data_IF_994580950438
#
_entry.id   IF_994580950438
#
_cell.length_a   1.000
_cell.length_b   1.000
_cell.length_c   1.000
_cell.angle_alpha   90.00
_cell.angle_beta   90.00
_cell.angle_gamma   90.00
#
_symmetry.space_group_name_H-M   'P 1'
#
loop_
_entity.id
_entity.type
_entity.pdbx_description
1 polymer ?
#
# COMPACT_ATOMS: atom_id res chain seq x y z
N UNK A 1 -12.45 -1.60 -19.45
CA UNK A 1 -11.83 -0.51 -18.40
C UNK A 1 -11.03 -1.23 -17.87
N UNK A 2 -9.76 -0.81 -17.93
CA UNK A 2 -8.59 -1.53 -17.27
C UNK A 2 -8.35 -0.89 -15.60
N UNK A 3 -7.70 -1.66 -14.77
CA UNK A 3 -7.65 -1.44 -13.65
C UNK A 3 -6.64 -1.50 -13.22
N UNK A 4 -6.13 -1.06 -11.82
CA UNK A 4 -4.60 -1.11 -11.23
C UNK A 4 -5.28 -1.89 -9.42
N UNK A 5 -4.73 -2.60 -9.85
CA UNK A 5 -4.61 -3.16 -8.04
C UNK A 5 -3.66 -2.43 -7.23
N UNK A 6 -4.16 -2.15 -5.85
CA UNK A 6 -3.17 -1.57 -4.96
C UNK A 6 -3.23 -2.34 -3.45
N UNK A 7 -2.06 -2.61 -3.08
CA UNK A 7 -2.31 -2.71 -1.93
C UNK A 7 -2.54 -1.99 -0.62
N UNK A 8 -3.40 -2.04 -0.04
CA UNK A 8 -3.66 -0.89 1.26
C UNK A 8 -3.50 -1.13 2.69
N UNK A 9 -3.44 -0.86 3.72
CA UNK A 9 -3.68 -1.51 5.25
C UNK A 9 -4.70 -0.67 5.97
N UNK A 10 -5.56 -1.45 6.36
CA UNK A 10 -6.44 -1.13 7.33
C UNK A 10 -6.56 -0.97 8.95
N UNK A 11 -4.81 -1.49 9.21
CA UNK A 11 -4.89 -1.37 10.74
C UNK A 11 -4.52 -0.11 10.90
N UNK A 12 -4.64 -0.01 12.04
CA UNK A 12 -3.94 1.26 13.04
C UNK A 12 -2.45 1.65 12.91
N UNK A 13 -1.22 0.84 12.49
CA UNK A 13 -0.76 0.52 11.70
C UNK A 13 -0.17 0.89 11.14
N UNK A 14 1.66 1.46 11.08
CA UNK A 14 2.11 1.60 9.62
C UNK A 14 2.08 0.19 8.43
N UNK A 15 2.30 0.54 7.42
CA UNK A 15 2.00 -0.44 6.49
C UNK A 15 3.34 -1.60 6.52
N UNK A 16 3.21 -3.07 6.69
CA UNK A 16 4.34 -3.67 7.04
C UNK A 16 3.86 -5.23 6.29
N UNK A 17 4.87 -6.12 5.54
CA UNK A 17 4.54 -7.13 5.16
C UNK A 17 5.31 -8.23 6.57
N UNK A 18 4.79 -9.24 6.18
CA UNK A 18 5.43 -10.83 7.07
C UNK A 18 7.21 -11.05 6.82
N UNK A 19 7.82 -11.53 6.91
CA UNK A 19 8.71 -12.04 6.63
C UNK A 19 8.68 -12.67 5.23
N UNK A 20 7.96 -13.63 5.54
CA UNK A 20 7.48 -14.77 4.33
C UNK A 20 6.96 -14.10 3.20
N UNK A 21 5.87 -13.36 3.71
CA UNK A 21 5.75 -11.59 2.53
C UNK A 21 6.82 -11.44 1.59
N UNK A 22 7.54 -11.04 2.76
CA UNK A 22 9.11 -10.26 1.82
C UNK A 22 9.69 -11.14 1.24
N UNK A 23 10.03 -12.61 1.59
CA UNK A 23 10.70 -13.55 1.11
C UNK A 23 9.95 -14.15 -0.35
N UNK A 24 8.65 -13.83 -0.11
CA UNK A 24 7.62 -14.05 -1.28
C UNK A 24 7.77 -12.97 -2.09
N UNK A 25 7.96 -12.04 -2.34
CA UNK A 25 8.27 -10.87 -2.91
C UNK A 25 9.47 -11.01 -3.69
N UNK A 26 10.40 -10.56 -3.25
CA UNK A 26 11.96 -11.37 -3.68
C UNK A 26 12.68 -9.98 -4.47
N UNK A 27 12.26 -9.14 -3.33
CA UNK A 27 12.82 -7.27 -4.48
C UNK A 27 13.37 -6.67 -3.31
N UNK A 28 14.16 -5.97 -3.73
CA UNK A 28 14.80 -5.04 -3.26
C UNK A 28 13.94 -4.16 -1.80
N UNK A 29 13.69 -3.71 -1.01
CA UNK A 29 13.10 -3.20 -0.02
C UNK A 29 13.37 -1.43 -0.72
N UNK A 30 11.82 -0.92 -1.45
CA UNK A 30 11.79 0.19 -1.28
C UNK A 30 11.77 1.31 -0.50
N UNK A 31 12.56 1.98 -0.75
CA UNK A 31 12.51 3.59 0.34
C UNK A 31 11.27 4.14 0.93
N UNK A 32 10.25 4.41 -0.46
CA UNK A 32 8.84 4.50 0.17
C UNK A 32 8.04 3.50 0.06
N UNK A 33 7.96 2.47 1.40
CA UNK A 33 6.24 2.13 1.44
C UNK A 33 5.05 2.65 0.87
N UNK A 34 4.94 3.92 0.90
CA UNK A 34 3.96 4.39 0.42
C UNK A 34 3.40 4.69 -1.11
N UNK A 35 5.07 4.71 -1.96
CA UNK A 35 4.80 4.68 -3.26
C UNK A 35 3.67 3.54 -3.60
N UNK A 36 3.30 4.09 -5.12
CA UNK A 36 2.09 3.56 -5.83
C UNK A 36 2.64 2.62 -6.86
N UNK A 37 3.62 3.05 -6.98
CA UNK A 37 4.68 2.15 -8.14
C UNK A 37 5.28 0.69 -6.73
N UNK A 38 5.17 0.61 -5.58
CA UNK A 38 5.43 -0.62 -5.03
C UNK A 38 4.41 -0.55 -4.37
N UNK A 39 3.28 -0.33 -4.19
CA UNK A 39 1.76 -0.99 -3.50
C UNK A 39 1.14 -1.57 -4.70
N UNK A 40 1.20 -1.18 -6.09
CA UNK A 40 0.77 -1.48 -7.34
C UNK A 40 1.74 -3.22 -8.12
N UNK A 41 2.89 -2.87 -7.75
CA UNK A 41 3.93 -4.21 -7.87
C UNK A 41 2.79 -5.72 -8.08
N UNK A 42 2.99 -5.98 -9.68
CA UNK A 42 2.39 -7.12 -9.89
C UNK A 42 2.87 -8.36 -8.76
N UNK A 43 4.16 -8.83 -8.32
CA UNK A 43 5.02 -9.32 -7.50
C UNK A 43 4.26 -9.35 -6.45
N UNK A 44 4.11 -8.17 -5.99
CA UNK A 44 3.41 -7.75 -4.66
C UNK A 44 2.10 -8.09 -4.29
N UNK A 45 1.09 -7.46 -5.52
CA UNK A 45 -0.19 -7.67 -5.90
C UNK A 45 -0.11 -9.65 -5.59
N UNK A 46 -0.02 -10.41 -6.58
CA UNK A 46 0.35 -11.82 -6.14
C UNK A 46 0.75 -12.32 -4.66
N UNK A 47 1.56 -11.76 -3.85
CA UNK A 47 1.95 -12.40 -3.19
C UNK A 47 1.13 -12.32 -2.09
N UNK A 48 0.31 -11.05 -1.80
CA UNK A 48 -0.65 -10.48 -0.74
C UNK A 48 -1.81 -11.44 -1.15
N UNK A 49 -2.36 -12.32 -2.47
CA UNK A 49 -3.15 -12.90 -2.69
C UNK A 49 -3.14 -13.71 -2.57
N UNK A 50 -2.04 -14.84 -2.89
CA UNK A 50 -1.71 -15.74 -2.15
C UNK A 50 -1.60 -16.15 -0.34
N UNK A 51 -0.95 -15.17 -0.15
CA UNK A 51 -0.48 -15.15 1.73
C UNK A 51 -1.81 -14.91 2.30
N UNK A 52 -2.53 -14.06 1.68
CA UNK A 52 -4.07 -13.74 2.50
C UNK A 52 -3.33 -12.46 3.83
N UNK A 53 -3.87 -13.38 4.65
CA UNK A 53 -3.57 -12.81 6.59
C UNK A 53 -1.99 -13.03 6.79
N UNK A 54 -1.57 -14.15 5.96
CA UNK A 54 0.05 -14.29 6.37
C UNK A 54 0.79 -12.99 6.02
N UNK A 55 0.34 -12.39 4.72
CA UNK A 55 1.42 -11.17 4.58
C UNK A 55 1.72 -10.26 5.19
N UNK A 56 0.68 -10.44 5.92
CA UNK A 56 0.26 -9.24 7.00
C UNK A 56 1.61 -9.29 8.31
N UNK A 57 2.19 -7.81 8.10
CA UNK A 57 3.38 -7.88 8.79
C UNK A 57 2.44 -7.35 10.25
N UNK A 58 3.37 -7.44 11.07
CA UNK A 58 3.47 -7.61 13.03
C UNK A 58 3.99 -6.31 13.36
N UNK A 59 3.71 -5.09 13.76
CA UNK A 59 4.22 -3.92 14.51
C UNK A 59 4.26 -4.92 15.99
N UNK A 60 6.40 -4.22 16.44
CA UNK A 60 6.13 -4.48 17.46
C UNK A 60 5.65 -3.89 19.03
N UNK A 61 4.83 -3.21 18.76
CA UNK A 61 3.70 -2.53 19.83
C UNK A 61 2.04 -2.16 19.20
N UNK A 62 1.79 -2.73 17.91
CA UNK A 62 0.58 -2.19 17.59
C UNK A 62 0.14 -3.27 17.36
N UNK A 63 -1.35 -3.37 16.88
CA UNK A 63 -2.01 -4.58 16.19
C UNK A 63 -1.69 -4.85 15.29
N UNK A 64 -1.86 -6.14 14.53
CA UNK A 64 -1.49 -6.66 13.54
C UNK A 64 -1.98 -6.23 11.97
N UNK A 65 -1.14 -6.19 11.22
CA UNK A 65 -1.34 -5.46 10.10
C UNK A 65 -2.71 -5.87 9.34
N UNK A 66 -3.29 -5.59 8.61
CA UNK A 66 -4.29 -5.65 7.80
C UNK A 66 -4.33 -5.23 6.38
N UNK A 67 -3.95 -5.53 5.42
CA UNK A 67 -3.74 -5.74 4.24
C UNK A 67 -4.80 -6.36 3.58
N UNK A 68 -5.17 -5.25 2.58
CA UNK A 68 -6.20 -5.61 1.69
C UNK A 68 -6.22 -4.82 0.41
N UNK A 69 -6.55 -5.73 -0.73
CA UNK A 69 -6.10 -5.01 -2.05
C UNK A 69 -7.24 -4.04 -2.43
N UNK A 70 -7.52 -2.94 -3.05
CA UNK A 70 -8.35 -2.02 -3.75
C UNK A 70 -7.90 -2.50 -5.69
N UNK A 71 -8.84 -1.73 -5.74
CA UNK A 71 -9.62 -1.83 -7.48
C UNK A 71 -9.72 -0.44 -7.58
N UNK A 72 -8.86 0.28 -8.60
CA UNK A 72 -8.83 1.56 -9.07
C UNK A 72 -8.36 1.90 -10.48
N UNK A 73 -9.31 2.54 -10.92
CA UNK A 73 -9.24 3.07 -12.82
C UNK A 73 -7.78 2.88 -12.85
N UNK A 74 -6.92 3.03 -14.22
CA UNK A 74 -6.07 2.98 -13.81
C UNK A 74 -5.48 4.41 -15.04
N UNK A 75 -6.48 4.48 -15.40
CA UNK A 75 -6.38 6.27 -16.31
C UNK A 75 -6.57 7.30 -15.62
N UNK A 76 -6.65 7.20 -14.27
CA UNK A 76 -6.40 8.54 -12.98
C UNK A 76 -5.22 8.52 -12.37
N UNK A 77 -4.10 9.32 -12.01
CA UNK A 77 -3.30 9.37 -10.99
C UNK A 77 -3.82 9.67 -9.59
N UNK A 78 -2.90 8.48 -8.69
CA UNK A 78 -3.74 8.44 -7.65
C UNK A 78 -2.47 8.01 -6.39
N UNK A 79 -3.35 8.56 -5.34
CA UNK A 79 -1.96 8.47 -4.00
C UNK A 79 -2.96 7.66 -2.55
N UNK A 80 -1.93 6.98 -2.18
CA UNK A 80 -2.19 6.28 -0.74
C UNK A 80 -2.40 7.66 -0.15
N UNK A 81 -3.43 7.90 1.04
CA UNK A 81 -4.13 8.54 1.71
C UNK A 81 -3.90 7.84 3.29
N UNK A 82 -3.99 8.24 4.82
CA UNK A 82 -4.60 7.35 5.28
C UNK A 82 -4.86 8.27 6.52
N UNK A 83 -5.74 8.06 7.79
CA UNK A 83 -6.02 9.04 9.01
C UNK A 83 -6.07 7.43 10.06
N UNK A 84 -4.81 7.92 10.92
CA UNK A 84 -4.48 7.18 11.99
C UNK A 84 -4.22 5.35 11.67
N UNK A 85 -3.19 5.74 10.65
CA UNK A 85 -3.28 4.25 9.90
C UNK A 85 -3.74 3.40 8.61
N UNK A 86 -4.68 3.38 9.06
CA UNK A 86 -6.27 3.21 8.20
C UNK A 86 -6.00 3.54 6.60
N UNK A 87 -5.55 3.26 6.02
CA UNK A 87 -5.51 3.44 4.31
C UNK A 87 -6.68 3.76 2.97
N UNK A 88 -6.65 4.66 2.63
CA UNK A 88 -7.54 4.10 1.09
C UNK A 88 -6.79 5.02 0.12
N UNK A 89 -7.44 4.51 -1.20
CA UNK A 89 -6.52 5.18 -2.16
C UNK A 89 -7.29 6.45 -2.48
N UNK A 90 -6.82 7.51 -3.00
CA UNK A 90 -7.72 8.78 -3.68
C UNK A 90 -6.97 8.90 -4.80
N UNK A 91 -7.75 9.67 -5.98
CA UNK A 91 -7.35 10.41 -6.52
C UNK A 91 -6.09 11.59 -6.23
N UNK A 92 -5.44 11.81 -7.44
CA UNK A 92 -4.68 13.53 -7.14
C UNK A 92 -5.44 13.99 -7.71
N UNK A 93 -6.04 15.21 -6.79
CA UNK A 93 -7.01 16.66 -7.24
C UNK A 93 -5.64 17.64 -7.48
N UNK A 94 -6.01 18.50 -8.31
CA UNK A 94 -5.57 19.91 -8.54
C UNK A 94 -5.52 20.82 -7.21
N UNK A 95 -4.39 20.48 -7.05
CA UNK A 95 -4.30 21.65 -6.28
C UNK A 95 -3.69 23.58 -6.04
N UNK A 96 -4.21 24.71 -4.86
CA UNK A 96 -4.10 25.99 -5.40
C UNK A 96 -3.12 26.46 -3.83
N UNK A 97 -2.55 27.18 -4.32
CA UNK A 97 -1.67 27.83 -3.39
C UNK A 97 -0.82 26.97 -2.28
N UNK A 98 0.07 25.75 -2.46
CA UNK A 98 0.15 24.95 -1.94
C UNK A 98 2.11 25.16 -2.53
N UNK A 99 2.39 26.19 -1.42
CA UNK A 99 3.87 26.10 -1.79
C UNK A 99 5.25 25.26 -1.33
N UNK A 100 5.49 25.07 -2.39
CA UNK A 100 6.59 23.78 -2.25
C UNK A 100 7.60 23.40 -1.48
N UNK A 101 7.89 24.88 -1.10
CA UNK A 101 9.24 25.01 -0.31
C UNK A 101 8.40 25.43 1.56
N UNK A 102 8.67 24.16 2.45
CA UNK A 102 9.73 24.22 3.54
C UNK A 102 10.49 22.90 3.65
#
# INVERSE_FOLDING_TARGET
MVRIKIVIDRSYANFSLSEEAWTAYGKERPKDLNSIVFRSDPDLIRVVEQLGERANGQSQFGPKNKLEIVEVPDEIPVRIESYDGNEWVAEEHRVWGKDEKI
#
